data_IF_661379026408
#
_entry.id   IF_661379026408
#
_cell.length_a   1.000
_cell.length_b   1.000
_cell.length_c   1.000
_cell.angle_alpha   90.00
_cell.angle_beta   90.00
_cell.angle_gamma   90.00
#
_symmetry.space_group_name_H-M   'P 1'
#
loop_
_entity.id
_entity.type
_entity.pdbx_description
1 polymer ?
#
# COMPACT_ATOMS: atom_id res chain seq x y z
N UNK A 1 46.00 34.11 15.31
CA UNK A 1 45.88 33.38 14.16
C UNK A 1 46.00 31.91 14.86
N UNK A 2 46.57 31.25 15.57
CA UNK A 2 46.50 29.75 16.16
C UNK A 2 45.04 29.32 16.17
N UNK A 3 44.29 30.05 17.38
CA UNK A 3 43.15 29.89 18.17
C UNK A 3 42.07 29.80 16.75
N UNK A 4 42.04 30.54 15.21
CA UNK A 4 41.45 31.08 14.28
C UNK A 4 41.25 29.88 13.72
N UNK A 5 42.84 29.21 13.57
CA UNK A 5 42.74 28.06 12.96
C UNK A 5 41.92 26.35 13.42
N UNK A 6 42.65 26.80 14.61
CA UNK A 6 41.93 25.45 15.40
C UNK A 6 40.22 25.40 15.23
N UNK A 7 39.75 26.81 15.36
CA UNK A 7 38.33 27.03 15.59
C UNK A 7 37.53 26.56 14.02
N UNK A 8 38.35 26.53 12.73
CA UNK A 8 38.38 26.17 11.05
C UNK A 8 38.28 24.84 11.15
N UNK A 9 39.26 24.19 11.78
CA UNK A 9 39.42 22.99 11.56
C UNK A 9 38.37 22.42 12.33
N UNK A 10 38.15 22.77 13.03
CA UNK A 10 36.79 22.07 14.40
C UNK A 10 35.40 22.05 13.14
N UNK A 11 35.01 23.42 12.99
CA UNK A 11 33.94 23.48 11.72
C UNK A 11 34.19 22.74 10.57
N UNK A 12 35.43 22.19 10.11
CA UNK A 12 35.36 21.70 8.84
C UNK A 12 35.07 19.96 9.11
N UNK A 13 35.65 19.86 10.65
CA UNK A 13 35.23 18.27 10.99
C UNK A 13 33.80 18.67 10.95
N UNK A 14 33.13 19.27 11.51
CA UNK A 14 31.53 19.23 12.16
C UNK A 14 31.00 19.00 10.65
N UNK A 15 31.22 20.29 9.87
CA UNK A 15 30.66 20.28 8.36
C UNK A 15 30.92 18.80 7.31
N UNK A 16 32.18 18.12 7.59
CA UNK A 16 32.17 16.77 7.15
C UNK A 16 30.77 15.52 7.72
N UNK A 17 30.96 15.69 8.85
CA UNK A 17 30.38 14.86 9.29
C UNK A 17 28.51 15.04 8.66
N UNK A 18 28.43 16.08 8.63
CA UNK A 18 26.93 16.18 7.93
C UNK A 18 27.04 16.16 6.52
N UNK A 19 27.83 16.37 5.79
CA UNK A 19 27.87 16.26 4.66
C UNK A 19 27.67 13.98 4.45
N UNK A 20 28.49 13.87 5.18
CA UNK A 20 28.42 12.29 5.61
C UNK A 20 27.25 11.85 6.17
N UNK A 21 26.58 12.17 6.43
CA UNK A 21 25.15 12.02 6.68
C UNK A 21 23.76 12.49 5.80
N UNK A 22 24.13 13.24 5.03
CA UNK A 22 23.38 13.63 3.95
C UNK A 22 23.60 12.85 2.59
N UNK A 23 24.65 12.75 2.32
CA UNK A 23 25.08 11.90 1.31
C UNK A 23 24.49 10.49 1.90
N UNK A 24 24.73 9.28 2.92
CA UNK A 24 23.97 8.37 3.11
C UNK A 24 22.70 8.67 2.96
N UNK A 25 22.03 9.67 3.45
CA UNK A 25 20.83 9.42 3.66
C UNK A 25 20.12 9.29 2.32
N UNK A 26 20.67 10.13 1.05
CA UNK A 26 20.56 10.31 -0.62
C UNK A 26 20.51 8.65 -1.24
N UNK A 27 22.07 8.16 -1.00
CA UNK A 27 21.53 7.25 -1.29
C UNK A 27 20.82 5.99 -0.77
N UNK A 28 20.93 5.90 0.62
CA UNK A 28 19.43 5.14 1.29
C UNK A 28 18.16 5.30 0.54
N UNK A 29 17.47 6.52 0.04
CA UNK A 29 16.95 7.32 -0.54
C UNK A 29 16.93 6.35 -2.22
N UNK A 30 17.94 6.49 -2.84
CA UNK A 30 18.21 6.13 -4.43
C UNK A 30 18.55 4.73 -5.10
N UNK A 31 19.31 3.56 -4.06
CA UNK A 31 19.57 2.79 -4.30
C UNK A 31 18.26 1.73 -4.42
N UNK A 32 19.01 0.95 -5.24
CA UNK A 32 18.35 -0.47 -5.01
C UNK A 32 19.35 -1.24 -5.11
N UNK A 33 18.63 -2.29 -3.85
CA UNK A 33 17.25 -3.00 -3.30
C UNK A 33 16.39 -1.26 -2.47
N UNK A 34 15.62 -1.36 -2.37
CA UNK A 34 14.43 -0.59 -1.47
C UNK A 34 14.50 -0.83 -0.37
N UNK A 35 15.28 0.10 0.51
CA UNK A 35 15.33 -0.08 1.51
C UNK A 35 14.00 -0.83 2.81
N UNK A 36 13.72 -1.47 3.50
CA UNK A 36 13.41 -1.94 4.44
C UNK A 36 12.78 -1.26 5.14
N UNK A 37 11.17 -0.87 6.15
CA UNK A 37 11.11 0.05 7.30
C UNK A 37 12.11 0.58 8.09
N UNK A 38 12.44 -1.20 8.57
CA UNK A 38 13.16 -1.17 9.83
C UNK A 38 15.21 -0.35 9.32
N UNK A 39 15.52 -0.73 8.12
CA UNK A 39 16.87 -0.19 8.09
C UNK A 39 16.59 1.20 7.99
N UNK A 40 15.64 2.12 8.05
CA UNK A 40 15.73 3.48 7.50
C UNK A 40 15.27 4.15 9.35
N UNK A 41 14.79 3.00 9.96
CA UNK A 41 14.09 3.18 12.11
C UNK A 41 15.97 3.41 12.48
N UNK A 42 16.38 2.47 11.82
CA UNK A 42 17.84 2.21 12.58
C UNK A 42 18.73 3.23 11.93
N UNK A 43 18.62 3.69 10.64
CA UNK A 43 19.56 5.09 10.23
C UNK A 43 18.92 6.35 11.06
N UNK A 44 17.68 6.47 11.20
CA UNK A 44 17.25 7.54 12.02
C UNK A 44 17.84 7.74 13.26
N UNK A 45 17.66 6.15 13.94
CA UNK A 45 18.27 6.45 15.83
C UNK A 45 19.90 6.41 15.78
N UNK A 46 20.83 6.28 14.12
CA UNK A 46 22.03 6.56 14.43
C UNK A 46 22.20 7.64 14.04
N UNK A 47 21.50 8.86 13.44
CA UNK A 47 21.80 10.07 13.40
C UNK A 47 20.94 11.12 14.86
N UNK A 48 20.02 10.32 15.50
CA UNK A 48 19.50 11.17 16.72
C UNK A 48 20.86 10.97 17.94
N UNK A 49 21.42 9.77 17.43
CA UNK A 49 22.83 9.58 18.50
C UNK A 49 24.01 10.84 18.25
N UNK A 50 23.90 10.73 16.89
CA UNK A 50 24.98 11.90 16.57
C UNK A 50 24.55 13.21 16.57
N UNK A 51 23.51 13.35 16.72
CA UNK A 51 22.65 14.44 17.10
C UNK A 51 22.78 15.53 16.21
N UNK A 52 22.58 14.80 14.65
CA UNK A 52 22.35 15.33 13.28
C UNK A 52 21.06 15.42 12.76
N UNK A 53 20.63 16.79 12.55
CA UNK A 53 19.61 17.85 12.10
C UNK A 53 19.45 18.09 10.95
N UNK A 54 19.48 17.46 9.58
CA UNK A 54 19.08 17.58 8.24
C UNK A 54 18.18 17.21 8.14
N UNK A 55 17.87 18.53 6.97
CA UNK A 55 16.24 17.98 6.51
C UNK A 55 16.11 16.98 5.64
N UNK A 56 17.35 16.05 5.11
CA UNK A 56 17.00 14.70 4.59
C UNK A 56 16.38 13.45 5.39
N UNK A 57 17.09 13.88 6.67
CA UNK A 57 17.02 13.03 8.12
C UNK A 57 15.24 13.31 8.37
N UNK A 58 15.21 14.70 8.27
CA UNK A 58 13.57 14.60 8.60
C UNK A 58 12.59 14.27 7.46
N UNK A 59 12.85 14.32 6.44
CA UNK A 59 12.30 13.62 4.82
C UNK A 59 11.85 12.27 5.47
N UNK A 60 13.29 11.53 5.62
CA UNK A 60 12.70 10.17 5.89
C UNK A 60 12.39 9.76 7.00
N UNK A 61 12.30 10.54 8.32
CA UNK A 61 11.20 10.61 9.93
C UNK A 61 9.83 10.86 9.32
N UNK A 62 9.58 11.97 8.53
CA UNK A 62 7.82 11.82 7.87
C UNK A 62 7.57 10.49 7.14
N UNK A 63 8.77 9.93 6.03
CA UNK A 63 8.22 8.89 5.47
C UNK A 63 8.01 7.89 6.03
N UNK A 64 8.73 7.32 7.21
CA UNK A 64 8.87 6.37 8.24
C UNK A 64 7.22 6.52 9.01
N UNK A 65 6.71 7.62 9.59
CA UNK A 65 5.17 8.33 10.40
C UNK A 65 4.29 7.87 8.75
N UNK A 66 3.96 7.98 7.79
CA UNK A 66 3.86 7.90 6.26
C UNK A 66 3.14 6.36 6.28
N UNK A 67 4.49 5.57 6.27
CA UNK A 67 4.57 3.94 6.16
C UNK A 67 3.82 3.33 7.50
N UNK A 68 4.29 3.88 9.01
CA UNK A 68 3.46 3.42 9.74
C UNK A 68 2.15 3.82 9.90
N UNK A 69 1.49 4.62 9.46
CA UNK A 69 0.24 5.55 9.10
C UNK A 69 -0.49 4.36 8.24
N UNK A 70 0.23 4.27 6.78
CA UNK A 70 -0.42 3.35 5.98
C UNK A 70 -0.32 1.69 6.38
N UNK A 71 0.48 0.72 7.77
CA UNK A 71 0.33 -0.08 7.81
C UNK A 71 -0.96 0.00 8.79
N UNK A 72 -1.22 0.68 9.75
CA UNK A 72 -2.38 0.73 10.56
C UNK A 72 -3.51 0.81 9.60
N UNK A 73 -3.68 1.75 8.48
CA UNK A 73 -4.79 1.85 7.66
C UNK A 73 -5.08 0.22 7.25
N UNK A 74 -3.86 -0.26 6.73
CA UNK A 74 -4.18 -1.28 6.13
C UNK A 74 -4.12 -2.68 7.30
N UNK A 75 -4.00 -2.45 8.28
CA UNK A 75 -4.32 -3.45 9.28
C UNK A 75 -5.96 -3.32 9.75
N UNK A 76 -6.46 -2.15 10.03
CA UNK A 76 -8.16 -1.72 10.20
C UNK A 76 -8.39 -2.28 9.17
N UNK A 77 -8.36 -1.84 8.01
CA UNK A 77 -8.89 -2.45 6.95
C UNK A 77 -9.37 -4.28 6.82
N UNK A 78 -8.32 -4.78 6.91
CA UNK A 78 -8.13 -6.23 7.15
C UNK A 78 -8.93 -6.68 8.74
N UNK A 79 -9.33 -6.01 9.84
CA UNK A 79 -9.93 -6.58 10.93
C UNK A 79 -11.25 -5.68 10.70
N UNK A 80 -11.82 -4.96 9.64
CA UNK A 80 -12.96 -4.51 9.75
C UNK A 80 -14.50 -5.94 9.36
N UNK A 81 -15.40 -5.81 10.07
CA UNK A 81 -16.04 -6.65 10.05
C UNK A 81 -16.52 -6.79 8.48
N UNK A 82 -16.69 -5.92 7.53
CA UNK A 82 -16.93 -5.62 6.04
C UNK A 82 -15.55 -5.96 5.37
N UNK A 83 -15.95 -7.15 4.46
CA UNK A 83 -14.76 -7.19 3.45
C UNK A 83 -14.65 -6.18 2.54
N UNK A 84 -13.04 -4.92 2.43
CA UNK A 84 -13.43 -4.07 1.48
C UNK A 84 -13.53 -4.18 0.01
N UNK A 85 -14.00 -3.47 -0.66
CA UNK A 85 -13.91 -3.73 -2.44
C UNK A 85 -12.67 -3.71 -2.76
N UNK A 86 -12.24 -4.41 -3.94
CA UNK A 86 -11.34 -4.45 -4.17
C UNK A 86 -10.47 -2.80 -5.19
N UNK A 87 -11.11 -1.47 -5.36
CA UNK A 87 -10.78 -0.57 -5.51
C UNK A 87 -10.04 0.25 -4.20
N UNK A 88 -10.74 -0.75 -3.00
CA UNK A 88 -9.92 0.11 -1.82
C UNK A 88 -8.64 -0.40 -2.00
N UNK A 89 -8.53 -1.60 -2.07
CA UNK A 89 -7.07 -1.93 -2.13
C UNK A 89 -6.16 -1.41 -3.04
N UNK A 90 -6.87 -1.32 -4.19
CA UNK A 90 -6.06 -0.66 -5.80
C UNK A 90 -5.48 0.76 -4.97
N UNK A 91 -6.70 1.17 -4.45
CA UNK A 91 -6.22 2.59 -3.88
C UNK A 91 -4.94 2.85 -2.72
N UNK A 92 -5.12 1.89 -2.27
CA UNK A 92 -4.15 1.44 -0.45
C UNK A 92 -2.50 1.08 -1.68
N UNK A 93 -2.64 0.35 -2.52
CA UNK A 93 -1.43 -0.05 -3.35
C UNK A 93 -1.02 0.91 -4.09
N UNK A 94 -1.88 1.85 -4.73
CA UNK A 94 -1.02 3.30 -5.10
C UNK A 94 -0.17 3.80 -4.32
N UNK A 95 -1.29 4.24 -3.30
CA UNK A 95 -0.36 5.19 -2.10
C UNK A 95 0.78 4.20 -1.46
N UNK A 96 0.76 3.46 -1.38
CA UNK A 96 2.50 2.25 -0.98
C UNK A 96 3.01 2.54 -2.30
N UNK A 97 3.15 2.84 -3.23
CA UNK A 97 3.67 2.70 -4.84
C UNK A 97 4.56 3.63 -4.49
N UNK A 98 4.34 5.30 -3.88
CA UNK A 98 5.06 6.53 -3.58
C UNK A 98 6.19 6.58 -2.49
N UNK A 99 6.07 5.53 -1.90
CA UNK A 99 6.92 5.42 -0.53
C UNK A 99 8.35 4.66 -1.31
N UNK A 100 8.08 4.32 -2.31
CA UNK A 100 9.96 3.89 -2.63
C UNK A 100 10.59 2.71 -1.61
N UNK A 101 9.66 2.46 -0.74
CA UNK A 101 10.21 1.53 0.43
C UNK A 101 9.81 0.08 0.26
N UNK A 102 10.50 -1.34 1.10
CA UNK A 102 10.03 -2.61 0.98
C UNK A 102 8.92 -2.60 2.19
N UNK A 103 7.94 -2.87 2.03
CA UNK A 103 6.68 -3.29 2.63
C UNK A 103 6.60 -4.55 2.66
N UNK A 104 6.48 -5.48 3.17
CA UNK A 104 5.89 -6.74 3.37
C UNK A 104 4.25 -7.05 2.76
N UNK A 105 3.32 -6.10 3.57
CA UNK A 105 2.18 -6.23 3.43
C UNK A 105 1.57 -5.63 2.06
N UNK A 106 2.70 -4.63 1.11
CA UNK A 106 2.57 -4.01 -0.05
C UNK A 106 2.77 -5.30 -1.16
N UNK A 107 3.46 -6.42 -0.72
CA UNK A 107 3.35 -7.73 -1.86
C UNK A 107 2.17 -8.72 -1.97
N UNK A 108 1.61 -8.94 -0.41
CA UNK A 108 0.14 -9.66 0.24
C UNK A 108 -1.22 -8.75 -1.17
N UNK A 109 -1.13 -7.06 -0.72
CA UNK A 109 -1.96 -6.54 -1.48
C UNK A 109 -1.88 -6.92 -3.00
N UNK A 110 -1.06 -6.66 -3.32
CA UNK A 110 -0.29 -6.93 -4.79
C UNK A 110 -1.06 -7.94 -5.33
N UNK A 111 -0.83 -9.19 -4.81
CA UNK A 111 -1.16 -10.60 -4.85
C UNK A 111 -2.94 -10.28 -4.64
N UNK A 112 -3.21 -10.03 -3.89
CA UNK A 112 -4.92 -10.16 -3.18
C UNK A 112 -5.35 -9.39 -4.56
N UNK A 113 -4.69 -8.12 -4.95
CA UNK A 113 -5.33 -7.86 -6.38
C UNK A 113 -5.65 -8.72 -7.62
N UNK A 114 -4.08 -9.10 -8.18
CA UNK A 114 -3.91 -9.93 -9.08
C UNK A 114 -4.69 -11.31 -8.94
N UNK A 115 -5.00 -12.10 -8.05
CA UNK A 115 -5.88 -12.91 -7.63
C UNK A 115 -7.47 -12.69 -7.88
N UNK A 116 -7.97 -11.42 -6.84
CA UNK A 116 -9.72 -10.57 -7.53
C UNK A 116 -9.52 -11.14 -8.78
N UNK A 117 -8.36 -10.13 -9.57
CA UNK A 117 -8.42 -9.55 -11.41
C UNK A 117 -8.72 -10.94 -12.01
N UNK A 118 -7.85 -12.12 -11.89
CA UNK A 118 -7.60 -12.94 -12.13
C UNK A 118 -8.69 -14.13 -12.20
N UNK A 119 -9.33 -14.04 -11.06
CA UNK A 119 -11.20 -14.50 -10.87
C UNK A 119 -12.16 -13.85 -11.77
N UNK A 120 -12.32 -12.19 -12.05
CA UNK A 120 -13.41 -11.49 -12.33
C UNK A 120 -13.04 -11.87 -13.72
N UNK A 121 -11.90 -12.39 -14.33
CA UNK A 121 -11.45 -12.51 -16.15
C UNK A 121 -12.09 -13.54 -16.50
N UNK A 122 -11.73 -14.84 -15.30
CA UNK A 122 -12.43 -15.83 -15.57
C UNK A 122 -13.79 -16.11 -15.60
N UNK A 123 -14.18 -15.54 -14.58
CA UNK A 123 -15.66 -15.80 -14.24
C UNK A 123 -16.41 -14.89 -15.43
N UNK A 124 -16.12 -13.49 -15.93
CA UNK A 124 -16.54 -12.82 -17.44
C UNK A 124 -16.55 -14.45 -18.34
N UNK A 125 -15.24 -15.06 -18.79
CA UNK A 125 -14.97 -16.01 -19.60
C UNK A 125 -16.24 -16.90 -19.69
N UNK A 126 -16.57 -17.80 -18.06
CA UNK A 126 -17.31 -18.63 -18.18
C UNK A 126 -18.97 -18.64 -18.33
N UNK A 127 -19.13 -17.29 -18.06
CA UNK A 127 -20.43 -16.77 -18.15
C UNK A 127 -20.50 -15.84 -19.07
N UNK A 128 -19.53 -14.97 -20.10
CA UNK A 128 -19.93 -14.63 -21.33
C UNK A 128 -20.67 -15.44 -22.04
N UNK A 129 -22.06 -14.35 -22.25
CA UNK A 129 -22.93 -14.86 -23.65
C UNK A 129 -23.28 -13.53 -24.60
N UNK A 130 -23.13 -14.16 -25.84
CA UNK A 130 -22.83 -13.62 -26.97
C UNK A 130 -24.31 -12.08 -26.89
N UNK A 131 -25.21 -12.58 -26.13
CA UNK A 131 -26.50 -11.42 -26.74
C UNK A 131 -26.97 -10.38 -25.18
N UNK A 132 -26.19 -11.08 -24.15
CA UNK A 132 -26.76 -10.10 -23.06
C UNK A 132 -25.82 -8.98 -22.37
N UNK A 133 -25.89 -7.86 -22.29
CA UNK A 133 -25.37 -6.75 -21.27
C UNK A 133 -25.22 -6.50 -20.49
N UNK A 134 -25.83 -7.69 -19.59
CA UNK A 134 -25.87 -7.96 -18.49
C UNK A 134 -24.44 -8.08 -17.26
N UNK A 135 -24.13 -7.50 -16.60
CA UNK A 135 -22.71 -7.57 -15.41
C UNK A 135 -22.93 -8.64 -15.04
N UNK A 136 -21.45 -9.27 -14.59
CA UNK A 136 -21.35 -10.34 -13.39
C UNK A 136 -21.85 -10.53 -12.83
N UNK A 137 -21.98 -9.57 -11.86
CA UNK A 137 -22.68 -9.41 -10.69
C UNK A 137 -24.70 -9.53 -11.08
N UNK A 138 -25.01 -9.33 -11.99
CA UNK A 138 -26.40 -9.42 -11.97
C UNK A 138 -26.96 -11.23 -12.61
N UNK A 139 -25.76 -11.33 -13.27
CA UNK A 139 -25.83 -12.78 -13.54
C UNK A 139 -25.78 -13.96 -12.51
N UNK A 140 -24.39 -13.81 -11.43
CA UNK A 140 -24.57 -14.70 -10.37
C UNK A 140 -25.67 -14.31 -9.25
N UNK A 141 -26.04 -13.16 -9.16
CA UNK A 141 -27.60 -12.87 -8.47
C UNK A 141 -28.23 -14.00 -8.62
N UNK A 142 -28.71 -14.58 -7.82
CA UNK A 142 -29.52 -15.81 -7.69
C UNK A 142 -31.08 -14.87 -8.13
N UNK A 143 -31.54 -15.03 -9.35
CA UNK A 143 -32.80 -14.64 -9.72
C UNK A 143 -34.08 -15.29 -9.30
N UNK A 144 -34.40 -14.59 -8.10
CA UNK A 144 -36.02 -15.55 -7.94
C UNK A 144 -36.49 -15.60 -9.03
N UNK A 145 -37.11 -16.89 -9.40
CA UNK A 145 -37.74 -16.99 -10.28
C UNK A 145 -39.35 -17.12 -9.21
N UNK A 146 -40.03 -15.91 -9.48
CA UNK A 146 -41.70 -15.82 -8.52
C UNK A 146 -42.21 -16.81 -10.03
N UNK A 147 -42.43 -17.89 -9.66
CA UNK A 147 -43.31 -19.23 -10.52
C UNK A 147 -44.52 -18.70 -10.29
N UNK A 148 -45.26 -18.24 -11.66
CA UNK A 148 -46.51 -18.07 -11.47
C UNK A 148 -47.09 -19.40 -11.20
N UNK A 149 -48.51 -19.06 -9.96
CA UNK A 149 -49.22 -20.38 -9.55
C UNK A 149 -50.14 -20.95 -10.79
N UNK A 150 -49.87 -21.64 -11.09
CA UNK A 150 -50.90 -22.28 -12.20
C UNK A 150 -52.47 -22.40 -11.05
N UNK A 151 -53.54 -21.84 -11.42
CA UNK A 151 -54.64 -21.64 -10.19
C UNK A 151 -55.24 -23.21 -10.68
N UNK A 152 -55.04 -24.20 -10.93
CA UNK A 152 -55.80 -25.32 -11.69
C UNK A 152 -57.13 -25.13 -10.91
N UNK A 153 -58.08 -24.53 -12.13
CA UNK A 153 -59.58 -24.20 -12.24
C UNK A 153 -59.73 -26.09 -12.34
N UNK A 154 -60.68 -27.18 -11.04
CA UNK A 154 -61.11 -28.49 -11.75
C UNK A 154 -63.03 -27.87 -11.87
N UNK A 155 -62.68 -28.59 -13.44
CA UNK A 155 -63.79 -28.91 -13.94
C UNK A 155 -64.68 -29.63 -13.09
N UNK A 156 -65.99 -29.40 -12.61
CA UNK A 156 -66.99 -30.55 -11.90
C UNK A 156 -67.97 -30.71 -13.40
N UNK A 157 -67.85 -31.40 -13.89
CA UNK A 157 -68.72 -32.14 -14.70
C UNK A 157 -69.95 -33.01 -14.20
N UNK A 158 -71.53 -31.72 -14.43
CA UNK A 158 -72.68 -32.55 -14.55
C UNK A 158 -72.84 -33.29 -15.37
#
# INVERSE_FOLDING_TARGET
>A
HQQIQQKVTELQVQLQQLEYWDEKSRQLTKEEPRPTLHTLEQFIKSADEANIHLGSIDRIKSLIIECHAWNEKFEQMQQGEHYPFLSSYEQLYEQARHFHIDLEPLKLIEQTILQARSWLEKTQTVFRRPDSSLTIIEMITPRVSVAPKTITKKRQAS
#
